data_IF_709724463699
#
_entry.id   IF_709724463699
#
_cell.length_a   1.000
_cell.length_b   1.000
_cell.length_c   1.000
_cell.angle_alpha   90.00
_cell.angle_beta   90.00
_cell.angle_gamma   90.00
#
_symmetry.space_group_name_H-M   'P 1'
#
loop_
_entity.id
_entity.type
_entity.pdbx_description
1 polymer ?
#
# COMPACT_ATOMS: atom_id res chain seq x y z
N UNK A 1 -57.06 6.46 -41.62
CA UNK A 1 -57.49 7.39 -41.03
C UNK A 1 -57.54 6.55 -39.52
N UNK A 2 -57.00 6.46 -38.31
CA UNK A 2 -55.88 7.00 -38.01
C UNK A 2 -54.67 5.97 -37.29
N UNK A 3 -53.59 6.50 -37.68
CA UNK A 3 -52.49 5.48 -36.87
C UNK A 3 -52.45 6.17 -35.03
N UNK A 4 -52.62 5.18 -34.28
CA UNK A 4 -52.68 5.44 -33.16
C UNK A 4 -51.05 4.90 -32.44
N UNK A 5 -50.06 5.45 -32.11
CA UNK A 5 -48.60 5.28 -31.70
C UNK A 5 -49.01 5.22 -30.45
N UNK A 6 -48.88 4.24 -29.99
CA UNK A 6 -48.92 3.84 -28.06
C UNK A 6 -47.21 3.78 -27.81
N UNK A 7 -46.76 4.93 -28.02
CA UNK A 7 -45.15 5.01 -27.29
C UNK A 7 -45.26 5.66 -25.49
N UNK A 8 -44.85 4.50 -24.49
CA UNK A 8 -44.53 4.63 -23.95
C UNK A 8 -44.08 3.06 -22.66
N UNK A 9 -43.63 2.74 -21.53
CA UNK A 9 -41.89 3.47 -21.20
C UNK A 9 -41.51 2.32 -20.93
N UNK A 10 -40.40 1.70 -21.59
CA UNK A 10 -39.57 1.11 -20.77
C UNK A 10 -38.82 1.28 -19.70
N UNK A 11 -39.48 1.30 -18.20
CA UNK A 11 -38.14 1.53 -17.21
C UNK A 11 -37.05 1.23 -17.18
N UNK A 12 -35.80 2.02 -18.42
CA UNK A 12 -34.75 1.59 -18.36
C UNK A 12 -34.38 2.13 -16.60
N UNK A 13 -34.27 1.17 -15.58
CA UNK A 13 -33.70 1.27 -14.23
C UNK A 13 -32.17 0.79 -14.78
N UNK A 14 -31.50 1.82 -15.45
CA UNK A 14 -30.01 2.18 -15.64
C UNK A 14 -29.67 1.69 -14.05
N UNK A 15 -29.30 0.55 -13.15
CA UNK A 15 -29.14 0.58 -12.03
C UNK A 15 -27.30 1.16 -11.81
N UNK A 16 -27.05 2.09 -12.13
CA UNK A 16 -26.00 3.01 -11.84
C UNK A 16 -25.13 2.33 -11.00
N UNK A 17 -24.19 1.54 -12.15
CA UNK A 17 -22.94 1.00 -11.93
C UNK A 17 -21.90 1.41 -10.13
N UNK A 18 -22.37 -0.18 -10.02
CA UNK A 18 -21.40 0.60 -8.71
C UNK A 18 -20.00 0.79 -8.76
N UNK A 19 -19.65 2.43 -8.55
CA UNK A 19 -18.66 3.03 -9.16
C UNK A 19 -17.38 2.15 -8.26
N UNK A 20 -17.38 1.95 -7.37
CA UNK A 20 -16.60 0.58 -6.41
C UNK A 20 -15.82 -0.04 -6.92
N UNK A 21 -17.06 -0.99 -7.94
CA UNK A 21 -17.22 -2.21 -8.10
C UNK A 21 -16.34 -2.21 -9.85
N UNK A 22 -16.62 -0.55 -10.55
CA UNK A 22 -16.14 -0.72 -11.71
C UNK A 22 -14.35 0.26 -11.70
N UNK A 23 -14.10 0.45 -10.61
CA UNK A 23 -13.12 1.29 -10.35
C UNK A 23 -11.69 -0.28 -10.01
N UNK A 24 -12.28 -1.36 -9.41
CA UNK A 24 -11.61 -2.28 -9.15
C UNK A 24 -11.05 -3.02 -10.61
N UNK A 25 -12.00 -3.03 -11.94
CA UNK A 25 -12.10 -3.54 -13.06
C UNK A 25 -11.06 -2.86 -13.49
N UNK A 26 -10.45 -1.81 -13.28
CA UNK A 26 -9.42 -0.35 -13.78
C UNK A 26 -8.12 -0.68 -13.38
N UNK A 27 -7.71 -1.70 -12.48
CA UNK A 27 -6.69 -2.16 -11.21
C UNK A 27 -6.29 -3.23 -12.12
N UNK A 28 -4.50 -3.04 -11.91
CA UNK A 28 -3.96 -4.30 -12.22
C UNK A 28 -4.42 -6.11 -11.42
N UNK A 29 -4.82 -6.95 -11.61
CA UNK A 29 -5.22 -7.98 -11.37
C UNK A 29 -4.76 -8.73 -10.10
N UNK A 30 -3.41 -8.21 -9.78
CA UNK A 30 -2.80 -8.83 -8.13
C UNK A 30 -3.48 -7.68 -7.07
N UNK A 31 -3.69 -6.53 -7.59
CA UNK A 31 -5.16 -5.46 -7.03
C UNK A 31 -5.70 -6.20 -6.24
N UNK A 32 -7.01 -6.38 -7.11
CA UNK A 32 -8.04 -7.02 -6.90
C UNK A 32 -7.90 -8.47 -6.24
N UNK A 33 -7.06 -9.17 -6.28
CA UNK A 33 -6.50 -10.42 -5.63
C UNK A 33 -6.33 -10.16 -4.35
N UNK A 34 -5.47 -8.66 -4.18
CA UNK A 34 -4.98 -8.70 -2.79
C UNK A 34 -6.20 -8.29 -2.31
N UNK A 35 -7.39 -7.27 -2.70
CA UNK A 35 -8.61 -6.60 -2.23
C UNK A 35 -9.57 -8.19 -1.88
N UNK A 36 -9.31 -8.76 -2.70
CA UNK A 36 -10.24 -10.18 -2.01
C UNK A 36 -9.88 -10.62 -0.80
N UNK A 37 -8.24 -10.47 0.06
CA UNK A 37 -7.93 -11.34 0.94
C UNK A 37 -8.27 -10.41 1.98
N UNK A 38 -8.53 -9.03 2.03
CA UNK A 38 -8.91 -8.07 3.08
C UNK A 38 -10.53 -8.60 3.43
N UNK A 39 -10.30 -8.22 4.84
CA UNK A 39 -11.61 -8.46 5.32
C UNK A 39 -12.23 -7.11 5.62
N UNK A 40 -13.67 -7.12 5.07
CA UNK A 40 -14.29 -5.99 5.61
C UNK A 40 -14.62 -5.30 4.24
N UNK A 41 -16.09 -4.52 3.77
CA UNK A 41 -15.62 -3.88 2.68
C UNK A 41 -14.84 -2.60 3.20
N UNK A 42 -15.35 -1.85 4.28
CA UNK A 42 -14.60 -0.47 4.63
C UNK A 42 -13.17 -0.72 4.42
N UNK A 43 -12.84 -1.85 4.91
CA UNK A 43 -10.89 -2.08 4.60
C UNK A 43 -10.39 -2.17 3.18
N UNK A 44 -11.13 -3.08 2.74
CA UNK A 44 -11.14 -3.08 1.09
C UNK A 44 -11.07 -1.62 0.34
N UNK A 45 -11.99 -0.30 1.10
CA UNK A 45 -12.18 1.10 0.47
C UNK A 45 -10.98 1.32 0.33
N UNK A 46 -10.73 1.28 2.02
CA UNK A 46 -9.34 2.57 2.66
C UNK A 46 -8.14 1.54 1.42
N UNK A 47 -7.89 0.65 1.74
CA UNK A 47 -6.69 -0.08 0.46
C UNK A 47 -7.00 0.39 -0.47
N UNK A 48 -8.04 0.20 -1.37
CA UNK A 48 -8.71 0.93 -2.68
C UNK A 48 -8.16 2.19 -3.05
N UNK A 49 -8.87 3.56 -1.76
CA UNK A 49 -8.17 4.47 -1.61
C UNK A 49 -6.42 4.78 -2.24
N UNK A 50 -5.70 3.71 -1.53
CA UNK A 50 -4.25 3.97 -1.34
C UNK A 50 -4.00 3.52 -2.80
N UNK A 51 -4.48 2.53 -3.38
CA UNK A 51 -4.00 2.08 -4.86
C UNK A 51 -4.09 3.01 -5.41
N UNK A 52 -5.41 4.00 -5.88
CA UNK A 52 -5.48 5.07 -6.64
C UNK A 52 -4.27 5.95 -6.34
N UNK A 53 -4.53 6.51 -5.32
CA UNK A 53 -3.23 7.28 -5.12
C UNK A 53 -1.80 7.51 -5.64
N UNK A 54 -1.72 5.87 -5.90
CA UNK A 54 -0.09 5.29 -5.87
C UNK A 54 -0.33 4.56 -7.05
N UNK A 55 -1.46 5.11 -8.07
CA UNK A 55 -1.69 4.24 -9.53
C UNK A 55 -0.14 4.05 -10.46
N UNK A 56 -0.01 5.37 -11.03
CA UNK A 56 1.27 5.66 -11.40
C UNK A 56 2.88 4.51 -11.08
N UNK A 57 2.75 4.33 -9.62
CA UNK A 57 3.71 3.29 -9.46
C UNK A 57 3.54 2.33 -8.59
N UNK A 58 2.59 2.05 -8.72
CA UNK A 58 1.97 0.61 -8.39
C UNK A 58 2.86 -0.37 -8.76
N UNK A 59 2.57 -0.86 -9.63
CA UNK A 59 3.66 -1.77 -10.36
C UNK A 59 5.14 -2.16 -9.71
N UNK A 60 5.78 -0.49 -9.52
CA UNK A 60 7.40 -0.38 -9.29
C UNK A 60 6.88 -0.49 -8.04
N UNK A 61 6.03 -0.81 -7.22
CA UNK A 61 6.45 -1.01 -5.63
C UNK A 61 5.68 -2.16 -5.25
N UNK A 62 5.22 -2.97 -6.12
CA UNK A 62 4.50 -4.22 -5.47
C UNK A 62 5.14 -4.83 -5.13
N UNK A 63 4.61 -5.67 -3.86
CA UNK A 63 5.07 -6.78 -2.98
C UNK A 63 5.00 -7.88 -3.60
N UNK A 64 5.92 -9.01 -3.46
CA UNK A 64 6.01 -10.19 -3.74
C UNK A 64 5.49 -10.84 -2.40
N UNK A 65 4.73 -12.17 -3.12
CA UNK A 65 3.57 -13.08 -2.38
C UNK A 65 5.06 -14.63 -1.68
N UNK A 66 4.29 -14.92 -0.67
CA UNK A 66 5.07 -16.08 -0.06
C UNK A 66 5.87 -16.92 -1.04
N UNK A 67 5.06 -17.29 -1.96
CA UNK A 67 5.33 -18.33 -3.10
C UNK A 67 5.98 -17.31 -4.39
N UNK A 68 6.31 -16.21 -4.68
CA UNK A 68 6.98 -15.63 -5.41
C UNK A 68 8.35 -15.59 -4.43
N UNK A 69 8.24 -15.03 -3.18
CA UNK A 69 9.45 -15.47 -2.38
C UNK A 69 10.14 -16.31 -2.34
N UNK A 70 9.26 -17.66 -2.46
CA UNK A 70 9.77 -18.92 -2.27
C UNK A 70 10.61 -19.16 -3.82
N UNK A 71 9.59 -19.24 -4.41
CA UNK A 71 10.27 -19.10 -5.87
C UNK A 71 11.56 -18.37 -5.84
N UNK A 72 11.64 -17.03 -5.70
CA UNK A 72 12.98 -16.49 -6.02
C UNK A 72 14.03 -17.00 -5.01
N UNK A 73 13.62 -17.39 -3.74
CA UNK A 73 14.45 -17.76 -2.80
C UNK A 73 15.34 -19.70 -3.44
N UNK A 74 14.64 -19.91 -4.09
CA UNK A 74 15.19 -21.24 -4.62
C UNK A 74 15.83 -21.01 -6.01
N UNK A 75 16.01 -19.94 -6.46
CA UNK A 75 16.81 -19.10 -7.79
C UNK A 75 18.00 -19.47 -7.77
N UNK A 76 19.07 -19.63 -9.01
CA UNK A 76 20.07 -19.21 -9.13
C UNK A 76 20.52 -17.77 -8.69
N UNK A 77 19.37 -16.61 -9.37
CA UNK A 77 19.28 -15.67 -9.06
C UNK A 77 19.43 -14.95 -7.68
N UNK A 78 18.81 -15.78 -6.86
CA UNK A 78 19.09 -15.11 -5.12
C UNK A 78 20.47 -15.67 -4.62
N UNK A 79 20.91 -16.98 -5.08
CA UNK A 79 22.15 -17.19 -4.46
C UNK A 79 23.48 -16.19 -4.91
N UNK A 80 23.41 -16.07 -6.60
CA UNK A 80 24.22 -14.70 -6.82
C UNK A 80 23.80 -13.72 -6.58
N UNK A 81 22.48 -13.20 -6.21
CA UNK A 81 22.69 -11.84 -5.05
C UNK A 81 22.97 -11.72 -3.52
N UNK A 82 22.89 -13.05 -2.96
CA UNK A 82 23.16 -13.33 -1.48
C UNK A 82 24.91 -13.59 -1.50
N UNK A 83 25.55 -14.15 -2.42
CA UNK A 83 26.86 -14.17 -2.53
C UNK A 83 27.39 -12.62 -2.69
N UNK A 84 26.98 -12.02 -3.67
CA UNK A 84 27.31 -10.53 -3.92
C UNK A 84 26.95 -9.74 -2.64
N UNK A 85 26.14 -9.80 -1.65
CA UNK A 85 25.82 -9.22 -0.92
C UNK A 85 26.72 -9.65 0.34
N UNK A 86 27.24 -11.00 0.27
CA UNK A 86 28.29 -11.62 1.70
C UNK A 86 29.93 -10.53 1.35
N UNK A 87 30.32 -10.73 -0.17
CA UNK A 87 31.22 -10.24 -0.28
C UNK A 87 31.47 -8.74 -0.16
N UNK A 88 30.09 -7.66 -0.34
CA UNK A 88 30.56 -6.51 -0.18
C UNK A 88 30.87 -6.50 1.80
N UNK A 89 29.75 -7.42 1.99
CA UNK A 89 30.09 -7.26 3.81
C UNK A 89 31.52 -7.60 3.96
N UNK A 90 32.07 -8.43 3.46
CA UNK A 90 33.34 -9.12 3.85
C UNK A 90 34.15 -7.78 2.77
N UNK A 91 34.25 -7.57 2.16
CA UNK A 91 35.10 -6.36 1.92
C UNK A 91 35.30 -5.01 2.68
N UNK A 92 33.59 -5.04 3.12
CA UNK A 92 33.48 -3.43 4.06
C UNK A 92 34.13 -3.65 5.27
N UNK A 93 33.71 -4.50 5.94
CA UNK A 93 35.15 -5.52 7.08
C UNK A 93 36.22 -5.20 7.01
N UNK A 94 36.55 -6.18 6.23
CA UNK A 94 38.26 -5.76 6.31
C UNK A 94 38.72 -4.56 5.71
N UNK A 95 37.98 -3.42 5.73
CA UNK A 95 38.55 -2.75 5.00
C UNK A 95 38.11 -1.51 6.44
N UNK A 96 37.29 -2.02 7.05
CA UNK A 96 36.87 -1.06 8.31
C UNK A 96 36.81 -1.82 9.59
N UNK A 97 37.86 -2.14 10.18
CA UNK A 97 38.38 -2.97 11.75
C UNK A 97 37.50 -2.01 12.77
N UNK A 98 36.32 -3.09 13.53
CA UNK A 98 35.82 -2.50 14.25
C UNK A 98 33.95 -2.31 14.24
N UNK A 99 33.85 -2.02 12.46
CA UNK A 99 32.81 -1.87 11.94
C UNK A 99 32.02 -3.74 11.61
N UNK A 100 30.75 -3.73 11.71
CA UNK A 100 29.95 -4.62 11.18
C UNK A 100 28.71 -3.97 10.20
N UNK A 101 28.79 -4.42 9.05
CA UNK A 101 27.78 -4.23 8.07
C UNK A 101 26.33 -5.23 8.56
N UNK A 102 25.16 -4.97 8.46
CA UNK A 102 24.05 -5.88 8.55
C UNK A 102 22.85 -5.21 7.51
N UNK A 103 22.99 -6.34 6.67
CA UNK A 103 21.66 -6.04 5.65
C UNK A 103 20.36 -6.94 6.51
N UNK A 104 19.13 -6.44 6.44
CA UNK A 104 17.73 -7.06 6.61
C UNK A 104 17.24 -7.30 5.37
N UNK A 105 17.62 -8.52 5.32
CA UNK A 105 17.18 -9.63 4.13
C UNK A 105 16.23 -10.52 4.30
N UNK A 106 15.18 -10.02 5.18
CA UNK A 106 13.78 -10.28 5.52
C UNK A 106 12.69 -9.62 4.30
N UNK A 107 12.14 -10.18 3.36
CA UNK A 107 11.68 -9.67 2.19
C UNK A 107 10.09 -9.69 3.30
N UNK A 108 8.99 -8.69 3.64
CA UNK A 108 8.14 -8.80 4.09
C UNK A 108 6.67 -8.44 3.17
N UNK A 109 6.46 -10.34 3.02
CA UNK A 109 5.65 -10.52 2.30
C UNK A 109 4.32 -9.52 1.58
N UNK A 110 3.59 -9.99 0.83
CA UNK A 110 1.98 -9.34 0.79
C UNK A 110 0.82 -10.41 1.63
N UNK A 111 1.30 -11.66 1.51
CA UNK A 111 0.32 -12.21 2.67
C UNK A 111 0.97 -11.66 4.13
N UNK A 112 1.99 -11.37 4.29
CA UNK A 112 2.15 -11.05 6.06
C UNK A 112 1.74 -9.60 6.33
N UNK A 113 1.72 -8.50 5.39
CA UNK A 113 1.00 -7.53 4.82
C UNK A 113 -0.43 -7.31 5.10
N UNK A 114 -1.01 -7.95 4.25
CA UNK A 114 -2.51 -8.64 4.44
C UNK A 114 -2.96 -9.07 5.66
N UNK A 115 -2.49 -9.86 6.09
CA UNK A 115 -2.94 -10.24 7.65
C UNK A 115 -2.50 -9.66 8.90
N UNK A 116 -1.41 -8.21 8.34
CA UNK A 116 -1.65 -7.69 9.23
C UNK A 116 -2.64 -6.08 9.63
N UNK A 117 -2.86 -5.90 8.31
CA UNK A 117 -4.20 -5.18 7.60
C UNK A 117 -5.56 -5.24 8.62
N UNK A 118 -5.66 -6.61 8.32
CA UNK A 118 -6.80 -7.00 8.63
C UNK A 118 -7.13 -7.01 10.25
N UNK A 119 -5.97 -7.13 11.18
CA UNK A 119 -6.13 -7.05 12.63
C UNK A 119 -5.91 -5.65 12.98
N UNK A 120 -5.57 -5.16 12.27
CA UNK A 120 -4.87 -3.42 12.79
C UNK A 120 -6.37 -2.36 13.22
N UNK A 121 -5.76 -2.01 14.56
CA UNK A 121 -7.15 -1.29 14.77
C UNK A 121 -6.96 0.14 14.38
N UNK A 122 -5.94 0.53 13.72
CA UNK A 122 -5.92 2.08 13.37
C UNK A 122 -6.63 1.64 11.63
N UNK A 123 -6.46 0.95 11.37
CA UNK A 123 -6.67 0.57 9.81
C UNK A 123 -7.94 0.59 9.90
N UNK A 124 -8.68 -0.06 11.07
CA UNK A 124 -10.28 -0.68 11.16
C UNK A 124 -11.19 0.80 11.59
N UNK A 125 -10.42 1.93 12.25
CA UNK A 125 -11.01 3.41 12.55
C UNK A 125 -10.59 4.11 11.12
N UNK A 126 -9.62 4.18 10.62
CA UNK A 126 -9.83 5.13 9.39
C UNK A 126 -10.64 4.12 7.82
N UNK A 127 -11.01 2.87 8.02
CA UNK A 127 -11.83 2.25 7.08
C UNK A 127 -13.24 2.36 7.13
N UNK A 128 -13.82 2.64 8.59
CA UNK A 128 -15.18 3.01 8.77
C UNK A 128 -15.37 4.75 8.89
N UNK A 129 -14.37 5.52 9.30
CA UNK A 129 -14.44 6.86 8.71
C UNK A 129 -14.45 7.20 6.96
N UNK A 130 -13.67 6.46 6.55
CA UNK A 130 -13.88 6.54 4.82
C UNK A 130 -14.79 6.26 4.24
N UNK A 131 -15.05 4.62 4.85
CA UNK A 131 -16.94 4.48 4.49
C UNK A 131 -17.94 5.25 5.10
N UNK A 132 -17.99 6.26 5.99
CA UNK A 132 -19.16 6.92 5.99
C UNK A 132 -19.02 8.40 5.68
N UNK A 133 -17.74 8.84 5.25
CA UNK A 133 -17.47 10.16 4.51
C UNK A 133 -17.75 9.80 3.38
N UNK A 134 -17.68 8.51 2.41
CA UNK A 134 -17.88 8.20 1.63
C UNK A 134 -19.37 7.98 0.96
N UNK A 135 -20.14 7.08 1.57
CA UNK A 135 -21.45 7.20 1.90
C UNK A 135 -22.25 8.37 1.79
N UNK A 136 -21.71 9.19 2.37
CA UNK A 136 -22.29 11.06 2.54
C UNK A 136 -22.07 11.86 1.40
N UNK A 137 -20.91 11.51 0.62
CA UNK A 137 -20.01 11.61 -0.30
C UNK A 137 -21.28 11.20 -1.74
N UNK A 138 -21.54 9.73 -1.55
CA UNK A 138 -22.46 9.34 -2.46
C UNK A 138 -24.07 10.06 -2.24
N UNK A 139 -24.57 10.22 -1.43
CA UNK A 139 -25.78 10.70 -1.00
C UNK A 139 -25.89 11.96 -1.71
N UNK A 140 -25.02 13.10 -1.51
CA UNK A 140 -24.65 14.09 -2.10
C UNK A 140 -24.29 14.26 -3.42
N UNK A 141 -23.91 13.34 -4.13
CA UNK A 141 -23.53 13.41 -5.57
C UNK A 141 -24.02 12.37 -5.84
N UNK A 142 -25.69 11.76 -6.53
CA UNK A 142 -25.88 10.73 -6.83
C UNK A 142 -26.02 10.27 -8.00
N UNK A 143 -25.30 11.44 -8.67
CA UNK A 143 -25.25 11.24 -10.44
C UNK A 143 -23.79 11.19 -10.77
N UNK A 144 -22.23 11.35 -9.76
CA UNK A 144 -21.57 11.05 -9.78
C UNK A 144 -20.79 9.59 -10.43
N UNK A 145 -20.30 9.82 -11.32
CA UNK A 145 -19.45 8.35 -12.23
C UNK A 145 -18.27 7.99 -11.03
N UNK A 146 -17.63 7.40 -11.69
CA UNK A 146 -16.10 6.46 -11.86
C UNK A 146 -15.27 7.13 -11.21
N UNK A 147 -15.27 8.58 -12.12
CA UNK A 147 -13.94 9.84 -12.27
C UNK A 147 -14.50 10.42 -11.23
N UNK A 148 -15.50 10.66 -10.75
CA UNK A 148 -15.42 11.59 -9.22
C UNK A 148 -15.31 10.58 -8.32
N UNK A 149 -15.95 9.40 -7.80
CA UNK A 149 -15.49 8.64 -6.88
C UNK A 149 -14.34 8.56 -7.12
N UNK A 150 -13.09 8.42 -7.96
CA UNK A 150 -11.90 8.13 -8.21
C UNK A 150 -11.00 9.51 -7.24
N UNK A 151 -11.32 10.82 -7.62
CA UNK A 151 -11.11 11.94 -7.31
C UNK A 151 -11.23 11.94 -5.65
N UNK A 152 -12.84 11.97 -5.36
CA UNK A 152 -13.23 11.48 -3.74
C UNK A 152 -12.14 10.89 -3.21
N UNK A 153 -11.89 9.21 -3.66
CA UNK A 153 -11.46 8.45 -2.90
C UNK A 153 -9.32 8.84 -2.55
N UNK A 154 -9.02 8.99 -4.10
CA UNK A 154 -7.92 9.90 -3.88
C UNK A 154 -7.75 11.15 -3.45
N UNK A 155 -8.60 11.95 -3.13
CA UNK A 155 -7.71 12.94 -1.99
C UNK A 155 -8.32 13.12 -0.87
N UNK A 156 -9.36 12.25 0.10
CA UNK A 156 -9.68 12.38 0.82
C UNK A 156 -8.62 11.91 1.97
N UNK A 157 -8.60 12.37 3.02
CA UNK A 157 -7.77 12.85 4.44
C UNK A 157 -8.27 12.20 5.31
N UNK A 158 -7.77 10.85 6.06
CA UNK A 158 -8.20 10.81 7.33
C UNK A 158 -8.19 11.76 8.76
N UNK A 159 -8.87 11.91 9.21
CA UNK A 159 -8.74 12.90 10.47
C UNK A 159 -7.79 12.29 11.49
N UNK A 160 -7.37 10.91 11.29
CA UNK A 160 -6.48 10.07 12.04
C UNK A 160 -5.11 9.68 11.26
N UNK A 161 -3.65 9.89 11.28
CA UNK A 161 -3.11 8.88 10.35
C UNK A 161 -3.47 7.55 10.26
N UNK A 162 -3.16 6.92 9.71
CA UNK A 162 -3.42 5.56 9.67
C UNK A 162 -1.95 4.82 9.60
N UNK A 163 -1.58 3.86 10.54
CA UNK A 163 -0.73 3.47 11.06
C UNK A 163 0.14 2.76 10.34
N UNK A 164 -0.68 2.22 9.26
CA UNK A 164 0.26 1.09 7.97
C UNK A 164 -0.51 1.50 6.50
N UNK A 165 0.66 1.39 6.02
CA UNK A 165 0.73 1.74 4.41
C UNK A 165 -0.58 0.13 3.86
N UNK A 166 -1.12 0.96 2.59
CA UNK A 166 -1.73 -0.78 2.66
C UNK A 166 -0.51 -1.75 1.73
N UNK A 167 -1.30 -3.03 1.74
CA UNK A 167 -0.61 -3.86 1.72
C UNK A 167 0.10 -4.38 0.23
N UNK A 168 1.35 -4.42 -0.04
CA UNK A 168 1.74 -4.43 -2.00
C UNK A 168 2.25 -3.00 -1.69
N UNK A 169 2.23 -1.64 -1.22
CA UNK A 169 2.82 -0.05 -1.47
C UNK A 169 3.79 -0.34 -0.83
N UNK A 170 4.21 -1.47 0.28
CA UNK A 170 5.60 -1.32 0.94
C UNK A 170 7.12 -1.78 -0.03
N UNK A 171 7.89 -0.64 -0.01
CA UNK A 171 9.06 -0.81 -0.52
C UNK A 171 10.08 -2.35 -0.24
N UNK A 172 9.76 -2.53 0.85
CA UNK A 172 10.61 -4.55 1.21
C UNK A 172 9.57 -5.18 0.34
N UNK A 173 8.97 -5.35 -0.93
CA UNK A 173 8.34 -6.15 -1.27
C UNK A 173 8.88 -6.62 -2.58
N UNK A 174 10.15 -6.47 -3.18
CA UNK A 174 10.93 -6.84 -3.76
C UNK A 174 12.13 -6.87 -3.60
N UNK A 175 12.71 -8.22 -3.18
CA UNK A 175 14.11 -8.18 -2.69
C UNK A 175 15.05 -7.24 -2.87
N UNK A 176 15.01 -5.97 -2.14
CA UNK A 176 16.06 -4.95 -2.62
C UNK A 176 16.11 -4.26 -1.21
N UNK A 177 17.71 -5.12 -0.88
CA UNK A 177 18.63 -5.02 0.76
C UNK A 177 18.41 -3.37 0.70
N UNK A 178 17.90 -3.25 2.08
CA UNK A 178 18.48 -1.90 2.28
C UNK A 178 19.69 -2.19 3.55
N UNK A 179 20.61 -1.01 3.22
CA UNK A 179 21.75 -1.30 4.08
C UNK A 179 21.07 -0.68 5.41
N UNK A 180 21.44 -0.66 6.32
CA UNK A 180 21.88 0.29 7.64
C UNK A 180 23.10 0.27 8.32
N UNK A 181 23.42 1.14 8.89
CA UNK A 181 24.70 1.19 9.73
C UNK A 181 24.36 1.20 10.99
N UNK A 182 24.62 0.41 11.76
CA UNK A 182 24.09 0.45 13.19
C UNK A 182 24.10 1.81 13.79
N UNK A 183 23.35 2.51 13.81
CA UNK A 183 23.09 3.68 15.10
C UNK A 183 23.74 3.61 16.16
N UNK A 184 24.99 4.66 16.54
CA UNK A 184 25.38 4.64 17.32
C UNK A 184 24.59 4.86 18.68
N UNK A 185 23.82 4.07 19.24
CA UNK A 185 22.53 4.40 20.86
C UNK A 185 23.66 4.21 22.02
N UNK A 186 24.66 5.35 22.08
CA UNK A 186 25.70 5.39 23.13
C UNK A 186 26.53 6.23 23.47
N UNK A 187 25.50 7.73 23.01
CA UNK A 187 26.28 9.15 23.79
C UNK A 187 25.20 9.97 24.18
N UNK A 188 24.61 10.07 25.21
CA UNK A 188 24.09 10.56 26.21
C UNK A 188 25.20 12.07 26.52
N UNK A 189 25.82 12.11 25.49
CA UNK A 189 26.34 13.69 25.71
C UNK A 189 25.86 15.16 26.47
N UNK A 190 25.89 14.99 27.90
CA UNK A 190 25.90 16.29 28.27
C UNK A 190 26.81 17.60 28.06
N UNK A 191 26.28 18.85 27.61
CA UNK A 191 27.22 19.81 27.31
C UNK A 191 26.43 21.14 28.29
N UNK A 192 26.44 21.09 29.29
CA UNK A 192 26.54 22.65 30.20
C UNK A 192 27.52 23.12 29.35
N UNK A 193 27.09 24.36 29.14
CA UNK A 193 27.65 25.90 29.54
C UNK A 193 29.23 26.25 29.86
N UNK A 194 29.68 27.14 28.72
CA UNK A 194 31.14 27.90 29.19
C UNK A 194 31.56 28.40 27.91
N UNK A 195 31.58 29.56 27.60
CA UNK A 195 31.74 31.08 28.01
C UNK A 195 31.70 32.14 27.20
N UNK A 196 30.55 33.08 27.06
CA UNK A 196 30.98 34.38 26.00
C UNK A 196 31.71 35.56 26.74
N UNK A 197 32.77 35.62 26.18
CA UNK A 197 33.72 37.06 26.21
C UNK A 197 34.24 37.41 24.71
N UNK A 198 33.58 38.08 23.88
CA UNK A 198 34.51 39.39 23.24
C UNK A 198 33.47 40.16 23.29
#
# INVERSE_FOLDING_TARGET
MAAEKAAKAVPTTQTAADPVAQLRVELPDVVDAALERMSGADRRLLALRSYLRSARSLEARWSWTDAEIDTYLASDASRMAFEAVDAVIAAFEAQNPGYSLRVNTQVRSLDEQIAKWNRNASVAAGARELEAAFAAWREAHPKAGTRQASAFLSGWQPGRPVALAAPGLSPHGRARARLRLPGDEGRRHRRRRRHGRH
#
